data_IF_909148584703
#
_entry.id   IF_909148584703
#
_cell.length_a   1.000
_cell.length_b   1.000
_cell.length_c   1.000
_cell.angle_alpha   90.00
_cell.angle_beta   90.00
_cell.angle_gamma   90.00
#
_symmetry.space_group_name_H-M   'P 1'
#
loop_
_entity.id
_entity.type
_entity.pdbx_description
1 polymer ?
#
# COMPACT_ATOMS: atom_id res chain seq x y z
N UNK A 1 -17.63 -2.73 22.97
CA UNK A 1 -17.01 -3.48 21.61
C UNK A 1 -15.12 -3.31 21.61
N UNK A 2 -14.46 -4.51 21.42
CA UNK A 2 -12.90 -4.18 21.62
C UNK A 2 -12.88 -3.73 19.99
N UNK A 3 -12.08 -2.37 20.20
CA UNK A 3 -11.68 -1.75 19.09
C UNK A 3 -10.54 -2.37 18.24
N UNK A 4 -10.35 -2.62 17.10
CA UNK A 4 -9.04 -3.47 16.54
C UNK A 4 -9.08 -2.16 15.66
N UNK A 5 -7.38 -1.70 15.68
CA UNK A 5 -6.67 -0.53 15.03
C UNK A 5 -6.49 -0.69 13.56
N UNK A 6 -6.98 -0.15 12.58
CA UNK A 6 -6.62 -0.21 11.91
C UNK A 6 -5.65 0.83 10.86
N UNK A 7 -4.65 0.00 10.22
CA UNK A 7 -3.55 0.53 9.90
C UNK A 7 -3.16 0.42 7.79
N UNK A 8 -3.05 1.34 7.41
CA UNK A 8 -2.58 1.53 6.05
C UNK A 8 -1.28 1.16 6.16
N UNK A 9 -0.26 0.12 5.21
CA UNK A 9 1.17 0.65 4.60
C UNK A 9 1.23 0.38 3.15
N UNK A 10 2.13 1.02 3.14
CA UNK A 10 2.57 1.52 1.72
C UNK A 10 3.54 1.00 1.24
N UNK A 11 3.29 0.67 -0.12
CA UNK A 11 4.48 0.23 -1.03
C UNK A 11 4.39 0.91 -2.44
N UNK A 12 5.79 0.76 -3.02
CA UNK A 12 5.56 0.60 -4.98
C UNK A 12 4.82 -0.24 -5.28
N UNK A 13 4.91 -1.44 -5.04
CA UNK A 13 4.36 -2.67 -5.44
C UNK A 13 4.20 -3.93 -4.34
N UNK A 14 2.96 -4.50 -3.89
CA UNK A 14 3.32 -5.83 -3.04
C UNK A 14 3.14 -6.50 -4.39
N UNK A 15 4.47 -7.57 -3.42
CA UNK A 15 5.08 -8.86 -4.23
C UNK A 15 4.47 -10.06 -3.00
N UNK A 16 5.12 -11.12 -2.75
CA UNK A 16 5.14 -12.24 -2.25
C UNK A 16 5.53 -11.67 -0.89
N UNK A 17 7.03 -11.27 -0.84
CA UNK A 17 7.06 -10.48 0.71
C UNK A 17 6.42 -10.29 1.29
N UNK A 18 6.01 -8.72 0.47
CA UNK A 18 4.74 -7.68 1.33
C UNK A 18 3.65 -8.50 1.41
N UNK A 19 3.35 -9.49 1.06
CA UNK A 19 2.22 -10.00 0.84
C UNK A 19 2.23 -10.73 2.04
N UNK A 20 2.80 -11.45 2.25
CA UNK A 20 3.11 -12.78 3.95
C UNK A 20 3.23 -11.85 5.03
N UNK A 21 3.98 -10.68 4.73
CA UNK A 21 3.77 -9.94 6.17
C UNK A 21 2.52 -8.88 6.55
N UNK A 22 2.03 -8.45 5.56
CA UNK A 22 0.40 -8.14 5.54
C UNK A 22 -0.31 -8.86 6.10
N UNK A 23 -0.62 -10.29 5.53
CA UNK A 23 -1.57 -11.24 5.96
C UNK A 23 -1.15 -11.32 7.59
N UNK A 24 0.43 -11.81 8.29
CA UNK A 24 0.49 -11.71 9.04
C UNK A 24 0.31 -10.63 10.26
N UNK A 25 -0.22 -9.24 9.89
CA UNK A 25 -0.35 -8.58 10.23
C UNK A 25 -2.10 -8.58 10.16
N UNK A 26 -2.57 -8.64 9.41
CA UNK A 26 -4.41 -8.91 9.24
C UNK A 26 -4.67 -9.92 10.32
N UNK A 27 -3.63 -10.73 11.41
CA UNK A 27 -4.27 -11.62 12.04
C UNK A 27 -4.47 -11.07 13.37
N UNK A 28 -4.09 -9.82 13.34
CA UNK A 28 -4.37 -8.54 14.75
C UNK A 28 -5.00 -7.64 14.80
N UNK A 29 -4.87 -6.44 13.14
CA UNK A 29 -5.11 -5.62 12.57
C UNK A 29 -6.16 -5.46 12.32
N UNK A 30 -6.94 -4.10 11.63
CA UNK A 30 -7.22 -4.06 10.38
C UNK A 30 -6.41 -3.61 9.08
N UNK A 31 -6.05 -4.20 8.25
CA UNK A 31 -4.79 -3.96 7.59
C UNK A 31 -5.41 -3.51 5.99
N UNK A 32 -4.44 -2.55 5.29
CA UNK A 32 -5.03 -1.93 4.62
C UNK A 32 -3.62 -1.83 3.16
N UNK A 33 -3.45 -2.69 2.39
CA UNK A 33 -1.97 -2.54 2.08
C UNK A 33 -2.09 -1.52 0.33
N UNK A 34 -1.47 -0.53 0.30
CA UNK A 34 -1.53 0.22 -0.64
C UNK A 34 -0.75 -0.11 -1.48
N UNK A 35 -0.24 -0.10 -2.84
CA UNK A 35 0.64 -0.46 -3.74
C UNK A 35 0.22 1.07 -4.95
N UNK A 36 1.32 1.25 -5.40
CA UNK A 36 1.35 2.33 -6.34
C UNK A 36 1.12 1.65 -7.67
N UNK A 37 1.80 0.37 -8.24
CA UNK A 37 1.84 0.14 -9.79
C UNK A 37 1.33 -1.47 -8.89
N UNK A 38 0.05 -2.01 -9.86
CA UNK A 38 -0.21 -3.50 -9.77
C UNK A 38 0.66 -4.36 -10.58
N UNK A 39 1.80 -3.91 -10.82
CA UNK A 39 2.65 -4.46 -11.98
C UNK A 39 3.90 -4.37 -11.67
N UNK A 40 4.69 -5.21 -11.45
CA UNK A 40 6.00 -4.81 -11.22
C UNK A 40 6.57 -6.15 -11.50
N UNK A 41 7.99 -5.83 -12.28
CA UNK A 41 9.13 -7.37 -12.50
C UNK A 41 9.50 -7.64 -10.85
N UNK A 42 8.55 -8.11 -10.31
CA UNK A 42 8.93 -9.26 -9.22
C UNK A 42 9.66 -10.95 -9.60
N UNK A 43 11.14 -10.79 -9.50
CA UNK A 43 11.92 -12.04 -9.62
C UNK A 43 11.27 -13.12 -8.65
N UNK A 44 10.38 -12.95 -7.73
CA UNK A 44 10.16 -13.76 -6.38
C UNK A 44 8.27 -14.67 -7.30
N UNK A 45 8.01 -14.04 -8.15
CA UNK A 45 6.70 -14.48 -8.52
C UNK A 45 5.60 -14.35 -7.98
N UNK A 46 4.67 -15.04 -7.76
CA UNK A 46 3.07 -14.53 -7.30
C UNK A 46 3.08 -14.57 -5.88
N UNK A 47 2.24 -14.25 -5.00
CA UNK A 47 1.93 -15.12 -3.60
C UNK A 47 0.84 -16.01 -3.73
N UNK A 48 1.52 -17.36 -3.40
CA UNK A 48 0.58 -18.74 -3.13
C UNK A 48 -0.45 -18.66 -2.20
N UNK A 49 -1.24 -17.06 -1.19
CA UNK A 49 -1.93 -17.53 -0.41
C UNK A 49 -2.70 -16.08 -0.45
N UNK A 50 -4.19 -16.44 -0.29
CA UNK A 50 -5.21 -15.56 -0.60
C UNK A 50 -4.87 -14.11 0.45
N UNK A 51 -5.17 -12.90 0.23
CA UNK A 51 -5.02 -12.16 1.02
C UNK A 51 -5.96 -11.97 1.99
N UNK A 52 -5.62 -11.84 3.33
CA UNK A 52 -6.52 -11.76 4.50
C UNK A 52 -6.54 -10.20 4.68
N UNK A 53 -5.85 -9.03 3.92
CA UNK A 53 -5.67 -7.94 4.07
C UNK A 53 -6.64 -6.97 3.10
N UNK A 54 -7.03 -5.80 3.00
CA UNK A 54 -7.07 -5.02 1.86
C UNK A 54 -6.59 -4.56 1.07
N UNK A 55 -6.73 -4.93 -0.54
CA UNK A 55 -5.52 -4.62 -1.13
C UNK A 55 -5.95 -3.05 -1.84
N UNK A 56 -5.32 -2.19 -1.70
CA UNK A 56 -5.78 -1.03 -3.10
C UNK A 56 -4.42 -0.41 -3.33
N UNK A 57 -4.41 -0.68 -5.23
CA UNK A 57 -3.76 -0.59 -5.93
C UNK A 57 -3.73 1.09 -6.73
N UNK A 58 -3.27 2.24 -6.75
CA UNK A 58 -3.61 3.32 -6.99
C UNK A 58 -3.69 3.24 -8.56
N UNK A 59 -2.61 2.77 -9.02
CA UNK A 59 -2.76 2.74 -10.60
C UNK A 59 -2.26 1.04 -10.95
N UNK A 60 -3.03 0.97 -12.34
CA UNK A 60 -2.88 -0.37 -13.15
C UNK A 60 -1.61 -0.88 -13.38
N UNK A 61 -0.92 0.29 -13.92
CA UNK A 61 0.21 -0.22 -14.21
C UNK A 61 1.16 1.71 -14.37
N UNK A 62 2.46 1.53 -13.24
CA UNK A 62 3.62 2.43 -13.20
C UNK A 62 4.56 2.28 -14.52
N UNK A 63 3.91 3.67 -15.31
CA UNK A 63 5.62 3.30 -16.26
C UNK A 63 6.25 4.27 -15.62
N UNK A 64 7.85 3.70 -16.24
CA UNK A 64 8.59 5.15 -15.59
C UNK A 64 8.23 6.73 -16.17
N UNK A 65 7.76 6.67 -17.27
CA UNK A 65 6.49 8.16 -16.92
C UNK A 65 5.44 8.13 -16.12
N UNK A 66 5.79 8.37 -15.44
CA UNK A 66 4.93 8.89 -14.14
C UNK A 66 3.58 10.06 -14.21
N UNK A 67 2.41 9.80 -13.61
CA UNK A 67 1.79 10.81 -13.47
C UNK A 67 2.21 12.01 -12.89
N UNK A 68 2.33 12.93 -12.89
CA UNK A 68 2.50 13.95 -12.66
C UNK A 68 2.62 13.90 -10.88
N UNK A 69 3.58 14.88 -10.49
CA UNK A 69 3.50 14.76 -8.65
C UNK A 69 2.09 14.72 -7.95
N UNK A 70 1.50 16.04 -8.45
CA UNK A 70 -0.33 16.47 -8.17
C UNK A 70 -0.98 15.47 -8.45
N UNK A 71 -0.94 15.00 -9.16
CA UNK A 71 -1.95 13.20 -9.43
C UNK A 71 -1.81 12.27 -8.66
N UNK A 72 -0.51 11.73 -8.41
CA UNK A 72 0.21 10.85 -7.74
C UNK A 72 -0.68 11.26 -6.06
N UNK A 73 0.08 12.34 -5.55
CA UNK A 73 -0.46 13.03 -4.48
C UNK A 73 -2.13 13.05 -4.17
N UNK A 74 -3.23 13.64 -5.12
CA UNK A 74 -4.61 13.52 -5.20
C UNK A 74 -4.89 12.15 -4.91
N UNK A 75 -4.08 11.20 -6.05
CA UNK A 75 -4.87 9.39 -5.99
C UNK A 75 -4.45 9.06 -4.21
N UNK A 76 -3.30 9.17 -3.90
CA UNK A 76 -3.23 8.80 -2.51
C UNK A 76 -3.91 9.30 -1.89
N UNK A 77 -4.15 10.68 -1.65
CA UNK A 77 -5.05 10.92 -0.59
C UNK A 77 -6.63 10.52 -0.37
N UNK A 78 -6.79 10.72 -1.98
CA UNK A 78 -8.08 9.72 -2.13
C UNK A 78 -8.44 8.48 -1.53
N UNK A 79 -7.47 7.65 -1.96
CA UNK A 79 -7.45 6.34 -1.09
C UNK A 79 -7.14 6.39 0.57
N UNK A 80 -6.64 7.25 0.92
CA UNK A 80 -6.37 7.54 2.13
C UNK A 80 -7.73 7.71 3.41
N UNK A 81 -8.71 9.02 2.55
CA UNK A 81 -9.24 9.21 2.81
C UNK A 81 -11.08 7.84 2.61
N UNK A 82 -10.64 7.20 2.08
CA UNK A 82 -11.56 6.00 1.97
C UNK A 82 -11.08 5.06 2.57
N UNK A 83 -10.03 4.70 3.00
CA UNK A 83 -9.68 3.65 4.22
C UNK A 83 -9.65 4.26 5.45
N UNK A 84 -9.48 5.48 5.64
CA UNK A 84 -9.54 6.28 6.80
C UNK A 84 -8.87 5.22 7.97
N UNK A 85 -7.40 5.22 8.07
CA UNK A 85 -6.85 4.38 8.74
C UNK A 85 -6.45 4.83 9.77
N UNK A 86 -6.58 4.74 11.47
CA UNK A 86 -5.82 5.38 12.56
C UNK A 86 -4.46 5.86 12.17
N UNK A 87 -2.96 4.80 11.99
CA UNK A 87 -1.98 4.71 11.42
C UNK A 87 -1.57 4.80 10.23
N UNK A 88 -0.77 5.44 9.10
CA UNK A 88 -0.23 5.22 8.31
C UNK A 88 1.17 4.27 8.44
N UNK A 89 1.49 3.13 8.02
CA UNK A 89 3.09 2.86 8.03
C UNK A 89 3.50 3.50 6.28
N UNK A 90 4.54 4.20 6.37
CA UNK A 90 5.36 4.26 5.20
C UNK A 90 6.84 3.89 5.02
N UNK A 91 7.07 3.17 3.97
CA UNK A 91 8.44 2.50 4.17
C UNK A 91 9.15 3.85 3.85
N UNK A 92 10.70 3.81 4.51
CA UNK A 92 11.53 4.78 4.99
C UNK A 92 12.58 5.11 3.71
N UNK A 93 12.52 4.43 2.68
CA UNK A 93 13.45 4.54 1.54
C UNK A 93 12.97 5.49 1.02
N UNK A 94 13.47 6.03 0.06
CA UNK A 94 13.06 7.05 -0.82
C UNK A 94 12.41 7.38 -1.94
N UNK A 95 10.60 6.59 -1.72
CA UNK A 95 9.64 6.96 -2.58
C UNK A 95 8.90 7.84 -1.85
N UNK A 96 8.28 8.41 -3.02
CA UNK A 96 6.94 9.19 -2.59
C UNK A 96 6.60 9.25 -1.49
N UNK A 97 5.94 7.97 -1.36
CA UNK A 97 5.42 7.84 0.14
C UNK A 97 5.92 8.12 1.34
N UNK A 98 7.07 8.31 1.70
CA UNK A 98 7.54 9.60 2.50
C UNK A 98 7.69 10.74 2.43
N UNK A 99 7.61 10.94 1.24
CA UNK A 99 7.26 12.62 0.73
C UNK A 99 5.77 12.98 0.76
N UNK A 100 4.78 12.28 0.84
CA UNK A 100 3.39 12.65 1.05
C UNK A 100 3.07 12.66 2.58
N UNK A 101 3.14 11.98 2.99
CA UNK A 101 2.91 11.68 4.46
C UNK A 101 3.59 12.64 5.33
N UNK A 102 4.32 13.42 4.80
CA UNK A 102 5.36 14.65 5.82
C UNK A 102 4.95 15.92 5.25
N UNK A 103 3.62 15.75 4.62
CA UNK A 103 2.97 17.26 3.90
C UNK A 103 1.59 17.72 3.93
#
# INVERSE_FOLDING_TARGET
MVYTPAIAVVFYHIGPYHHARLNAAADRLSVTGFEWSAKAGDAWGAADSPARYRKVSLFSEATDQYPAKAQLQRAFWSALKQANPDVVAVNGWNNFGSLVAAD
#
